data_IF_109721926258
#
_entry.id   IF_109721926258
#
_cell.length_a   1.000
_cell.length_b   1.000
_cell.length_c   1.000
_cell.angle_alpha   90.00
_cell.angle_beta   90.00
_cell.angle_gamma   90.00
#
_symmetry.space_group_name_H-M   'P 1'
#
loop_
_entity.id
_entity.type
_entity.pdbx_description
1 polymer ?
#
# COMPACT_ATOMS: atom_id res chain seq x y z
N UNK A 1 -47.68 -16.28 -16.66
CA UNK A 1 -47.21 -15.12 -15.91
C UNK A 1 -45.72 -15.61 -15.40
N UNK A 2 -44.71 -14.69 -16.14
CA UNK A 2 -43.29 -15.48 -15.90
C UNK A 2 -42.36 -14.67 -15.01
N UNK A 3 -42.00 -15.17 -13.59
CA UNK A 3 -41.15 -14.32 -13.18
C UNK A 3 -39.98 -14.62 -13.05
N UNK A 4 -39.06 -13.07 -13.52
CA UNK A 4 -38.00 -12.88 -13.43
C UNK A 4 -37.45 -13.05 -12.10
N UNK A 5 -36.64 -13.99 -11.89
CA UNK A 5 -35.46 -14.14 -10.66
C UNK A 5 -34.58 -13.11 -10.80
N UNK A 6 -34.42 -12.48 -10.60
CA UNK A 6 -33.41 -11.35 -10.29
C UNK A 6 -32.49 -12.10 -9.27
N UNK A 7 -30.75 -13.15 -10.12
CA UNK A 7 -30.08 -13.42 -9.04
C UNK A 7 -29.51 -12.23 -8.52
N UNK A 8 -29.94 -11.62 -7.40
CA UNK A 8 -28.97 -10.41 -6.77
C UNK A 8 -27.66 -11.65 -6.44
N UNK A 9 -26.76 -11.31 -7.04
CA UNK A 9 -25.81 -11.26 -7.37
C UNK A 9 -25.02 -10.43 -5.73
N UNK A 10 -24.57 -11.25 -5.09
CA UNK A 10 -24.48 -10.64 -3.53
C UNK A 10 -23.24 -9.52 -3.96
N UNK A 11 -23.00 -8.17 -3.58
CA UNK A 11 -22.13 -6.99 -4.35
C UNK A 11 -21.35 -7.11 -2.58
N UNK A 12 -19.81 -7.86 -3.91
CA UNK A 12 -18.84 -8.96 -3.09
C UNK A 12 -17.99 -7.71 -1.72
N UNK A 13 -18.29 -8.59 -0.56
CA UNK A 13 -17.93 -8.02 0.47
C UNK A 13 -16.67 -7.45 0.57
N UNK A 14 -16.67 -6.53 0.81
CA UNK A 14 -15.00 -5.20 1.25
C UNK A 14 -15.21 -5.07 3.14
N UNK A 15 -13.77 -6.03 2.95
CA UNK A 15 -12.95 -5.94 4.37
C UNK A 15 -11.57 -5.51 4.64
N UNK A 16 -11.64 -4.32 5.57
CA UNK A 16 -10.48 -4.40 5.80
C UNK A 16 -9.81 -5.42 6.99
N UNK A 17 -9.15 -5.48 7.43
CA UNK A 17 -8.37 -6.79 8.29
C UNK A 17 -6.96 -6.10 8.91
N UNK A 18 -6.96 -5.76 10.10
CA UNK A 18 -5.45 -5.10 10.58
C UNK A 18 -5.24 -6.52 10.99
N UNK A 19 -3.41 -6.41 10.23
CA UNK A 19 -2.41 -7.35 10.39
C UNK A 19 -1.75 -7.48 11.71
N UNK A 20 -0.98 -6.18 11.65
CA UNK A 20 -0.24 -5.70 12.73
C UNK A 20 -0.47 -4.16 12.90
N UNK A 21 -0.29 -3.61 14.00
CA UNK A 21 0.23 -2.42 13.86
C UNK A 21 0.59 -1.30 13.34
N UNK A 22 0.96 -1.88 12.16
CA UNK A 22 1.44 -0.87 11.05
C UNK A 22 0.94 -1.50 9.80
N UNK A 23 0.19 -2.71 9.89
CA UNK A 23 -0.18 -3.46 8.50
C UNK A 23 -1.49 -3.65 8.24
N UNK A 24 -1.94 -3.31 7.50
CA UNK A 24 -3.65 -3.24 7.06
C UNK A 24 -3.97 -4.05 5.18
N UNK A 25 -4.55 -4.94 5.36
CA UNK A 25 -5.27 -5.37 4.53
C UNK A 25 -6.93 -5.41 4.22
N UNK A 26 -6.77 -4.57 3.09
CA UNK A 26 -7.99 -4.23 2.56
C UNK A 26 -8.03 -5.91 1.45
N UNK A 27 -9.73 -5.98 1.23
CA UNK A 27 -9.72 -6.75 0.78
C UNK A 27 -11.16 -6.55 -0.22
N UNK A 28 -11.25 -6.87 -1.34
CA UNK A 28 -12.61 -6.73 -2.14
C UNK A 28 -12.97 -7.65 -3.43
N UNK A 29 -13.71 -8.04 -3.84
CA UNK A 29 -14.05 -8.48 -5.10
C UNK A 29 -14.26 -10.05 -5.19
N UNK A 30 -14.54 -10.61 -6.13
CA UNK A 30 -14.52 -12.40 -5.82
C UNK A 30 -14.07 -12.76 -7.38
N UNK A 31 -13.29 -12.84 -7.29
CA UNK A 31 -11.84 -13.47 -6.73
C UNK A 31 -11.33 -12.15 -5.95
N UNK A 32 -11.09 -11.92 -4.29
CA UNK A 32 -11.10 -10.97 -3.71
C UNK A 32 -9.48 -10.41 -4.26
N UNK A 33 -9.99 -9.03 -4.58
CA UNK A 33 -8.18 -8.55 -4.76
C UNK A 33 -7.55 -7.46 -3.44
N UNK A 34 -6.28 -7.75 -3.46
CA UNK A 34 -5.74 -7.39 -1.83
C UNK A 34 -5.20 -5.95 -2.44
N UNK A 35 -4.94 -5.20 -1.39
CA UNK A 35 -4.17 -3.77 -0.98
C UNK A 35 -3.76 -4.23 0.51
N UNK A 36 -2.63 -4.46 0.36
CA UNK A 36 -1.94 -3.96 1.80
C UNK A 36 -1.43 -2.88 1.72
N UNK A 37 -1.90 -2.23 2.92
CA UNK A 37 -1.09 -0.80 3.60
C UNK A 37 -0.02 -0.73 4.85
N UNK A 38 1.09 -0.37 4.48
CA UNK A 38 2.27 -0.49 5.03
C UNK A 38 2.78 0.94 5.45
N UNK A 39 2.61 1.09 6.14
CA UNK A 39 3.14 2.53 7.54
C UNK A 39 4.21 2.55 7.17
N UNK A 40 5.06 3.28 7.41
CA UNK A 40 6.28 3.59 7.54
C UNK A 40 6.66 4.60 8.61
N UNK A 41 7.47 4.34 9.65
CA UNK A 41 7.87 5.44 10.35
C UNK A 41 9.03 6.12 10.07
N UNK A 42 9.07 7.52 9.69
CA UNK A 42 10.39 8.27 9.44
C UNK A 42 11.32 8.16 10.81
N UNK A 43 12.11 7.24 10.50
CA UNK A 43 13.45 7.13 11.77
C UNK A 43 14.31 7.31 10.72
N UNK A 44 14.95 8.50 10.91
CA UNK A 44 15.86 9.06 10.04
C UNK A 44 17.06 8.32 10.14
N UNK A 45 17.49 7.58 8.98
CA UNK A 45 18.49 6.86 8.22
C UNK A 45 19.70 8.06 8.12
N UNK A 46 20.47 8.12 9.64
CA UNK A 46 21.37 8.91 9.45
C UNK A 46 22.12 9.37 7.88
N UNK A 47 21.71 10.23 7.26
CA UNK A 47 22.52 10.57 5.50
C UNK A 47 23.12 11.38 6.23
N UNK A 48 24.55 11.81 6.86
CA UNK A 48 25.14 12.66 7.65
C UNK A 48 24.19 13.54 8.72
N UNK A 49 25.04 14.20 9.72
CA UNK A 49 24.55 14.75 11.06
C UNK A 49 24.06 16.19 10.25
N UNK A 50 24.13 17.21 9.05
CA UNK A 50 24.08 18.06 8.41
C UNK A 50 22.81 17.90 7.87
N UNK A 51 22.47 17.32 7.82
CA UNK A 51 20.81 16.88 7.22
C UNK A 51 19.33 16.39 8.30
N UNK A 52 20.20 16.36 9.47
CA UNK A 52 19.31 16.06 10.53
C UNK A 52 18.76 17.43 11.49
N UNK A 53 19.77 18.45 10.91
CA UNK A 53 19.30 19.77 11.66
C UNK A 53 18.53 20.48 10.82
N UNK A 54 17.77 20.19 9.59
CA UNK A 54 16.89 20.63 8.93
C UNK A 54 15.31 19.96 8.79
N UNK A 55 15.04 19.23 9.32
CA UNK A 55 14.10 17.89 9.32
C UNK A 55 13.49 17.69 10.12
N UNK A 56 13.37 18.34 11.32
CA UNK A 56 12.91 18.18 12.42
C UNK A 56 11.67 18.50 12.90
N UNK A 57 11.19 19.00 12.01
CA UNK A 57 10.13 19.75 11.84
C UNK A 57 8.28 18.53 11.18
N UNK A 58 8.99 17.51 10.81
CA UNK A 58 8.16 16.34 9.89
C UNK A 58 7.86 15.27 10.15
N UNK A 59 7.79 14.68 11.15
CA UNK A 59 7.38 13.01 11.45
C UNK A 59 6.44 12.72 10.15
N UNK A 60 7.23 13.16 8.88
CA UNK A 60 6.10 12.47 7.81
C UNK A 60 5.85 11.09 7.52
N UNK A 61 4.16 10.64 7.65
CA UNK A 61 4.02 9.63 7.84
C UNK A 61 4.09 8.81 5.98
N UNK A 62 4.66 7.90 6.11
CA UNK A 62 5.35 7.54 4.87
C UNK A 62 4.03 6.33 4.66
N UNK A 63 3.34 5.86 3.64
CA UNK A 63 2.45 5.10 3.48
C UNK A 63 2.68 4.21 1.77
N UNK A 64 3.16 2.89 2.09
CA UNK A 64 3.60 2.35 0.76
C UNK A 64 2.11 1.48 0.35
N UNK A 65 1.39 1.59 -0.74
CA UNK A 65 0.30 0.83 -0.91
C UNK A 65 0.81 -0.34 -1.85
N UNK A 66 0.42 -1.61 -1.44
CA UNK A 66 1.07 -2.64 -2.71
C UNK A 66 -0.62 -3.32 -3.37
N UNK A 67 -0.79 -3.25 -4.32
CA UNK A 67 -1.54 -3.50 -5.52
C UNK A 67 -2.87 -2.95 -5.40
N UNK A 68 -2.76 -1.64 -4.88
CA UNK A 68 -3.86 -0.71 -5.00
C UNK A 68 -4.85 -0.72 -6.04
N UNK A 69 -6.28 -0.16 -5.80
CA UNK A 69 -7.39 -0.22 -6.96
C UNK A 69 -6.83 1.00 -7.78
N UNK A 70 -7.50 0.89 -8.86
CA UNK A 70 -7.54 2.39 -9.52
C UNK A 70 -8.12 3.52 -9.77
N UNK A 71 -8.82 3.15 -8.71
CA UNK A 71 -9.83 4.24 -7.88
C UNK A 71 -9.09 4.76 -6.59
N UNK A 72 -7.85 4.22 -6.32
CA UNK A 72 -7.58 4.36 -4.98
C UNK A 72 -7.28 5.80 -4.14
N UNK A 73 -7.43 6.97 -5.28
CA UNK A 73 -7.63 8.16 -4.43
C UNK A 73 -8.79 8.91 -4.54
N UNK A 74 -9.92 8.21 -5.04
CA UNK A 74 -11.47 8.42 -4.65
C UNK A 74 -11.78 7.33 -3.62
N UNK A 75 -11.23 6.30 -3.29
CA UNK A 75 -11.34 5.69 -2.85
C UNK A 75 -10.91 5.41 -0.81
N UNK A 76 -9.83 6.15 -0.97
CA UNK A 76 -9.01 6.12 0.37
C UNK A 76 -9.05 7.58 0.63
N UNK A 77 -8.76 8.52 1.59
CA UNK A 77 -7.99 9.82 2.29
C UNK A 77 -6.57 9.05 2.60
N UNK A 78 -5.74 9.46 1.45
CA UNK A 78 -4.17 9.52 2.03
C UNK A 78 -3.18 10.54 1.80
N UNK A 79 -3.09 10.55 3.20
CA UNK A 79 -2.15 11.90 3.73
C UNK A 79 -0.74 11.37 4.01
N UNK A 80 -0.04 12.63 4.03
CA UNK A 80 1.46 12.57 3.97
C UNK A 80 2.36 11.43 2.32
N UNK A 81 3.17 11.12 2.70
CA UNK A 81 3.99 10.61 1.37
C UNK A 81 3.77 8.97 1.04
N UNK A 82 2.75 8.76 -0.06
CA UNK A 82 2.37 8.01 -0.68
C UNK A 82 2.84 7.69 -1.70
N UNK A 83 3.04 5.94 -1.72
CA UNK A 83 3.83 5.18 -2.94
C UNK A 83 2.70 3.96 -3.38
N UNK A 84 2.88 3.67 -4.25
CA UNK A 84 2.29 2.59 -4.69
C UNK A 84 3.27 1.51 -5.49
N UNK A 85 3.47 0.38 -4.87
CA UNK A 85 3.89 -1.01 -5.70
C UNK A 85 3.11 -1.92 -6.54
N UNK A 86 3.49 -2.53 -7.34
CA UNK A 86 2.85 -3.71 -7.67
C UNK A 86 3.84 -5.53 -7.59
N UNK A 87 2.99 -6.14 -7.47
CA UNK A 87 3.44 -7.50 -7.58
C UNK A 87 3.42 -7.85 -8.94
N UNK A 88 2.41 -7.22 -9.75
CA UNK A 88 2.47 -7.75 -11.09
C UNK A 88 2.33 -6.48 -12.09
N UNK A 89 2.13 -5.91 -13.25
CA UNK A 89 2.42 -5.20 -14.30
C UNK A 89 1.84 -3.84 -14.07
N UNK A 90 2.69 -2.31 -13.77
CA UNK A 90 2.57 -1.57 -12.99
C UNK A 90 1.01 -1.23 -13.68
N UNK A 91 0.56 -0.07 -12.60
CA UNK A 91 -1.00 0.43 -13.45
C UNK A 91 -0.91 1.67 -12.97
N UNK A 92 -1.32 2.90 -13.97
CA UNK A 92 -1.46 4.48 -13.57
C UNK A 92 -2.58 4.36 -12.18
N UNK A 93 -2.16 4.95 -11.37
CA UNK A 93 -2.96 4.95 -9.94
C UNK A 93 -2.97 6.20 -9.52
N UNK A 94 -2.41 6.91 -10.27
CA UNK A 94 -1.77 8.90 -9.85
C UNK A 94 -1.38 8.47 -8.77
N UNK A 95 -0.40 7.84 -8.47
CA UNK A 95 0.55 7.35 -7.16
C UNK A 95 2.21 7.38 -7.95
N UNK A 96 2.82 7.98 -7.05
CA UNK A 96 4.02 7.73 -7.37
C UNK A 96 4.72 6.00 -7.52
N UNK A 97 4.81 5.65 -7.78
CA UNK A 97 5.18 4.23 -8.50
C UNK A 97 6.56 4.02 -8.19
N UNK A 98 6.91 2.76 -7.13
CA UNK A 98 8.23 2.15 -6.42
C UNK A 98 7.88 1.05 -7.78
N UNK A 99 9.40 1.02 -8.31
CA UNK A 99 10.18 0.00 -8.93
C UNK A 99 10.71 -0.63 -8.50
N UNK A 100 10.59 -2.18 -8.43
CA UNK A 100 12.07 -2.92 -8.21
C UNK A 100 12.67 -3.19 -9.28
N UNK A 101 13.88 -3.88 -8.83
CA UNK A 101 14.90 -4.24 -9.84
C UNK A 101 14.86 -5.93 -10.07
N UNK A 102 15.04 -6.16 -11.20
CA UNK A 102 15.15 -7.69 -11.21
C UNK A 102 16.30 -8.37 -10.00
N UNK A 103 16.05 -9.31 -9.72
CA UNK A 103 16.93 -10.02 -8.57
C UNK A 103 17.10 -8.81 -7.34
N UNK A 104 16.72 -7.82 -7.08
CA UNK A 104 17.28 -6.60 -6.40
C UNK A 104 15.91 -7.22 -4.75
N UNK A 105 16.43 -6.72 -4.20
CA UNK A 105 15.72 -6.66 -2.49
C UNK A 105 15.87 -5.09 -1.89
N UNK A 106 14.34 -4.47 -1.29
CA UNK A 106 14.31 -3.61 -0.93
C UNK A 106 13.80 -3.80 0.60
N UNK A 107 14.12 -3.37 1.67
CA UNK A 107 13.80 -3.51 2.94
C UNK A 107 13.16 -2.14 3.29
N UNK A 108 11.82 -2.45 3.44
CA UNK A 108 11.08 -1.47 4.40
C UNK A 108 10.89 -1.38 5.73
N UNK A 109 11.03 -0.45 6.65
CA UNK A 109 10.87 -0.21 7.98
C UNK A 109 9.57 -0.43 8.14
N UNK A 110 8.68 -0.89 8.94
CA UNK A 110 7.78 -0.62 9.29
C UNK A 110 7.78 -0.89 10.99
N UNK A 111 7.36 0.13 12.10
CA UNK A 111 7.52 0.42 13.19
C UNK A 111 8.92 -0.05 14.08
N UNK A 112 9.12 -1.09 14.27
CA UNK A 112 10.20 -1.70 14.66
C UNK A 112 11.10 -3.60 14.18
N UNK A 113 10.06 -2.91 12.95
CA UNK A 113 10.08 -4.43 12.34
C UNK A 113 10.61 -4.21 11.03
N UNK A 114 10.71 -4.90 9.71
CA UNK A 114 11.28 -4.47 8.07
C UNK A 114 10.50 -5.68 7.43
N UNK A 115 10.31 -4.92 6.95
CA UNK A 115 9.47 -5.86 5.50
C UNK A 115 9.92 -6.34 4.50
N UNK A 116 10.90 -7.46 4.00
CA UNK A 116 11.36 -7.61 2.99
C UNK A 116 10.84 -7.58 1.85
N UNK A 117 11.24 -6.80 0.60
CA UNK A 117 10.76 -7.11 -0.66
C UNK A 117 11.28 -7.77 -2.04
N UNK A 118 10.98 -8.74 -2.39
CA UNK A 118 11.99 -9.56 -2.95
C UNK A 118 11.26 -9.40 -4.58
N UNK A 119 12.51 -8.98 -5.25
CA UNK A 119 12.00 -9.04 -6.61
C UNK A 119 12.26 -10.04 -7.55
N UNK A 120 11.38 -11.00 -8.18
CA UNK A 120 11.65 -11.82 -9.05
C UNK A 120 11.78 -11.72 -10.33
N UNK A 121 13.03 -12.02 -11.41
CA UNK A 121 12.77 -11.85 -12.79
C UNK A 121 12.28 -13.07 -13.49
#
# INVERSE_FOLDING_TARGET
MTEIRLLDTPAAATKITQLYAHLELFSQGEPPRHTLFVMGGAAPIALSALEIARDQSSTHNQLLLIDPPADVRSRFRLDGDVAALFTGPARDVGLPVMQTQAGGMAHIRIGEHFLDIYSQG
#
